data_IF_445335033551
#
_entry.id   IF_445335033551
#
_cell.length_a   1.000
_cell.length_b   1.000
_cell.length_c   1.000
_cell.angle_alpha   90.00
_cell.angle_beta   90.00
_cell.angle_gamma   90.00
#
_symmetry.space_group_name_H-M   'P 1'
#
loop_
_entity.id
_entity.type
_entity.pdbx_description
1 polymer ?
#
# COMPACT_ATOMS: atom_id res chain seq x y z
N UNK A 1 11.04 6.11 25.53
CA UNK A 1 11.64 6.49 24.28
C UNK A 1 11.12 7.02 23.13
N UNK A 2 11.84 7.80 22.52
CA UNK A 2 11.19 8.86 22.25
C UNK A 2 11.35 8.98 20.55
N UNK A 3 10.27 8.67 20.02
CA UNK A 3 10.62 8.36 18.50
C UNK A 3 10.73 9.67 17.52
N UNK A 4 11.95 10.14 16.90
CA UNK A 4 12.18 11.09 16.42
C UNK A 4 12.20 10.85 14.65
N UNK A 5 12.05 9.77 14.12
CA UNK A 5 12.10 9.90 12.92
C UNK A 5 10.16 9.03 12.51
N UNK A 6 9.87 9.85 10.84
CA UNK A 6 8.71 8.37 10.08
C UNK A 6 8.70 7.11 10.15
N UNK A 7 10.29 6.59 10.01
CA UNK A 7 11.02 5.60 9.65
C UNK A 7 10.53 4.97 11.03
N UNK A 8 10.95 5.08 11.91
CA UNK A 8 10.61 4.45 13.45
C UNK A 8 9.21 4.47 13.78
N UNK A 9 7.79 5.41 13.33
CA UNK A 9 7.20 5.47 13.55
C UNK A 9 6.13 4.00 12.39
N UNK A 10 6.54 3.88 11.38
CA UNK A 10 6.15 2.23 10.22
C UNK A 10 7.08 1.76 11.02
N UNK A 11 8.07 1.78 11.14
CA UNK A 11 8.49 0.38 11.84
C UNK A 11 8.21 -0.51 13.14
N UNK A 12 7.95 0.80 13.90
CA UNK A 12 6.76 0.05 15.27
C UNK A 12 5.87 -0.58 15.12
N UNK A 13 5.09 -0.33 13.96
CA UNK A 13 3.72 -0.87 13.49
C UNK A 13 3.90 -2.10 12.53
N UNK A 14 5.05 -2.06 11.75
CA UNK A 14 5.54 -3.65 11.14
C UNK A 14 6.15 -4.25 11.73
N UNK A 15 7.41 -3.95 12.66
CA UNK A 15 7.28 -4.95 14.05
C UNK A 15 6.78 -5.40 14.84
N UNK A 16 5.74 -4.87 14.85
CA UNK A 16 3.98 -5.23 15.96
C UNK A 16 3.08 -6.51 15.27
N UNK A 17 3.39 -6.33 13.82
CA UNK A 17 1.96 -7.09 12.38
C UNK A 17 3.28 -8.00 12.14
N UNK A 18 4.25 -8.00 11.82
CA UNK A 18 5.05 -8.82 11.13
C UNK A 18 4.56 -9.15 9.64
N UNK A 19 3.69 -9.96 9.57
CA UNK A 19 2.81 -10.69 8.82
C UNK A 19 1.34 -10.43 9.33
N UNK A 20 0.39 -10.76 8.06
CA UNK A 20 -1.33 -10.97 8.09
C UNK A 20 -1.60 -12.19 7.32
N UNK A 21 -2.25 -13.01 7.48
CA UNK A 21 -2.96 -14.07 6.74
C UNK A 21 -4.27 -13.15 5.79
N UNK A 22 -4.15 -13.19 4.86
CA UNK A 22 -4.84 -12.55 3.76
C UNK A 22 -5.88 -13.83 2.82
N UNK A 23 -7.07 -14.05 3.73
CA UNK A 23 -8.22 -14.69 2.98
C UNK A 23 -8.42 -14.65 1.17
N UNK A 24 -8.28 -13.57 0.77
CA UNK A 24 -8.06 -13.47 -0.52
C UNK A 24 -7.08 -14.31 -1.50
N UNK A 25 -5.65 -14.23 -1.09
CA UNK A 25 -5.04 -15.15 -1.33
C UNK A 25 -4.38 -16.90 -0.61
N UNK A 26 -5.84 -17.83 -0.23
CA UNK A 26 -5.88 -18.74 0.40
C UNK A 26 -5.54 -18.86 1.72
N UNK A 27 -5.48 -18.00 2.34
CA UNK A 27 -4.79 -16.87 3.77
C UNK A 27 -3.30 -17.65 3.76
N UNK A 28 -2.74 -16.87 2.37
CA UNK A 28 -1.41 -17.10 2.59
C UNK A 28 -0.90 -15.74 3.23
N UNK A 29 0.39 -15.80 3.54
CA UNK A 29 1.24 -14.17 4.72
C UNK A 29 1.82 -13.59 4.07
N UNK A 30 1.05 -12.19 3.99
CA UNK A 30 1.52 -11.14 3.57
C UNK A 30 2.58 -10.55 4.51
N UNK A 31 4.05 -10.39 3.98
CA UNK A 31 4.70 -9.39 4.99
C UNK A 31 4.96 -8.48 5.30
N UNK A 32 4.86 -7.35 6.14
CA UNK A 32 5.15 -6.00 6.35
C UNK A 32 6.59 -5.96 6.52
N UNK A 33 7.65 -5.91 5.76
CA UNK A 33 9.35 -5.75 5.54
C UNK A 33 9.47 -4.02 4.77
N UNK A 34 10.87 -4.36 5.20
CA UNK A 34 11.38 -3.01 4.83
C UNK A 34 11.64 -2.14 3.53
N UNK A 35 10.91 -3.17 2.36
CA UNK A 35 10.42 -2.88 1.10
C UNK A 35 8.94 -1.76 1.40
N UNK A 36 8.62 -2.35 1.66
CA UNK A 36 7.08 -1.81 2.34
C UNK A 36 7.45 -0.84 3.17
N UNK A 37 8.07 -0.35 3.92
CA UNK A 37 8.76 0.78 4.81
C UNK A 37 9.23 1.94 3.09
N UNK A 38 10.24 1.66 2.94
CA UNK A 38 11.06 2.54 2.11
C UNK A 38 9.49 3.22 0.90
N UNK A 39 8.66 2.26 0.55
CA UNK A 39 7.52 3.37 -0.29
C UNK A 39 6.60 3.45 0.34
N UNK A 40 6.76 3.70 1.67
CA UNK A 40 5.56 4.72 1.99
C UNK A 40 6.33 6.26 2.59
N UNK A 41 7.63 5.96 2.78
CA UNK A 41 8.23 7.12 2.90
C UNK A 41 9.16 7.87 1.82
N UNK A 42 9.29 6.86 0.29
CA UNK A 42 9.83 7.46 -0.88
C UNK A 42 8.90 7.18 -1.81
N UNK A 43 9.37 8.00 -2.95
CA UNK A 43 8.84 8.15 -4.55
C UNK A 43 9.67 7.06 -5.37
N UNK A 44 9.47 7.21 -6.48
CA UNK A 44 9.87 6.28 -7.67
C UNK A 44 11.71 5.98 -7.85
N UNK A 45 11.44 8.31 -7.85
CA UNK A 45 12.48 8.56 -8.41
C UNK A 45 13.51 8.87 -7.08
N UNK A 46 13.10 7.94 -5.61
CA UNK A 46 13.95 8.07 -4.42
C UNK A 46 13.80 9.34 -3.61
N UNK A 47 13.20 10.20 -4.06
CA UNK A 47 12.76 11.27 -3.58
C UNK A 47 12.24 11.43 -2.02
N UNK A 48 12.14 12.43 -1.06
CA UNK A 48 11.35 11.70 0.26
C UNK A 48 9.64 12.15 -0.16
N UNK A 49 8.82 11.64 0.02
CA UNK A 49 7.22 11.77 0.12
C UNK A 49 7.27 12.85 0.43
N UNK A 50 6.47 13.85 0.57
CA UNK A 50 5.90 15.13 1.49
C UNK A 50 5.26 14.61 2.79
N UNK A 51 5.55 15.05 3.75
CA UNK A 51 5.71 14.51 5.45
C UNK A 51 3.89 14.45 5.36
N UNK A 52 2.81 15.12 4.78
CA UNK A 52 1.66 15.47 5.45
C UNK A 52 0.74 14.07 4.48
N UNK A 53 1.56 13.37 3.39
CA UNK A 53 1.05 12.21 2.51
C UNK A 53 2.06 11.34 3.97
N UNK A 54 3.22 11.06 4.01
CA UNK A 54 4.13 9.92 4.68
C UNK A 54 2.83 9.87 6.17
N UNK A 55 2.64 10.92 6.69
CA UNK A 55 1.61 10.85 7.92
C UNK A 55 0.14 9.95 7.76
N UNK A 56 -0.15 10.73 6.42
CA UNK A 56 -1.53 10.40 6.11
C UNK A 56 -1.74 8.79 5.85
N UNK A 57 -0.30 8.19 5.56
CA UNK A 57 0.24 7.47 4.82
C UNK A 57 0.29 5.92 6.28
N UNK A 58 0.88 6.89 7.29
CA UNK A 58 0.75 5.67 8.76
C UNK A 58 -0.55 6.04 9.62
N UNK A 59 -1.47 6.74 9.10
CA UNK A 59 -2.53 7.31 9.76
C UNK A 59 -3.44 5.53 8.96
N UNK A 60 -3.17 5.52 8.08
CA UNK A 60 -3.95 4.03 7.35
C UNK A 60 -3.40 2.91 8.06
N UNK A 61 -2.71 2.92 8.29
CA UNK A 61 -2.06 1.25 8.15
C UNK A 61 -2.61 0.58 8.96
N UNK A 62 -2.95 1.09 10.20
CA UNK A 62 -4.01 0.19 11.19
C UNK A 62 -5.33 -0.44 10.24
N UNK A 63 -6.18 0.41 9.13
CA UNK A 63 -7.16 0.31 8.62
C UNK A 63 -6.34 -0.68 6.82
N UNK A 64 -5.30 -0.31 6.64
CA UNK A 64 -4.38 -1.59 5.38
C UNK A 64 -4.86 -2.52 6.32
N UNK A 65 -4.01 -3.10 7.32
CA UNK A 65 -3.90 -4.22 8.29
C UNK A 65 -5.22 -4.80 8.22
N UNK A 66 -6.44 -4.05 8.88
CA UNK A 66 -7.43 -4.84 8.92
C UNK A 66 -8.19 -5.31 7.16
N UNK A 67 -7.78 -4.43 6.65
CA UNK A 67 -8.47 -4.58 5.30
C UNK A 67 -7.42 -6.45 4.51
N UNK A 68 -6.31 -6.30 4.93
CA UNK A 68 -5.81 -7.59 4.42
C UNK A 68 -6.27 -8.90 5.34
N UNK A 69 -6.15 -8.55 6.76
CA UNK A 69 -6.61 -9.71 7.40
C UNK A 69 -8.10 -10.12 6.82
N UNK A 70 -9.26 -9.47 6.41
CA UNK A 70 -10.66 -9.80 5.94
C UNK A 70 -11.09 -9.40 4.71
N UNK A 71 -10.06 -9.07 3.43
CA UNK A 71 -10.59 -9.08 2.50
C UNK A 71 -10.52 -10.65 1.32
N UNK A 72 -11.19 -11.14 1.06
CA UNK A 72 -11.93 -12.00 0.36
C UNK A 72 -11.55 -11.97 -1.14
N UNK A 73 -11.16 -11.16 -1.60
CA UNK A 73 -10.94 -10.64 -3.13
C UNK A 73 -10.06 -9.59 -3.37
N UNK A 74 -9.32 -9.51 -4.34
CA UNK A 74 -9.09 -7.79 -5.07
C UNK A 74 -9.26 -7.41 -5.88
N UNK A 75 -9.62 -6.11 -6.23
CA UNK A 75 -10.67 -5.38 -7.14
C UNK A 75 -9.49 -5.45 -8.43
N UNK A 76 -8.10 -5.11 -8.48
CA UNK A 76 -7.10 -4.42 -9.20
C UNK A 76 -6.02 -5.73 -9.19
N UNK A 77 -5.70 -6.58 -10.16
CA UNK A 77 -4.27 -7.04 -10.68
C UNK A 77 -3.61 -6.94 -11.51
N UNK A 78 -2.14 -6.52 -11.84
CA UNK A 78 -1.43 -6.34 -12.74
C UNK A 78 -0.15 -7.06 -12.51
N UNK A 79 0.22 -7.45 -13.81
CA UNK A 79 1.91 -7.86 -14.01
C UNK A 79 2.38 -7.17 -14.78
N UNK A 80 3.91 -7.19 -14.76
CA UNK A 80 4.87 -6.36 -15.81
C UNK A 80 6.15 -7.24 -15.63
N UNK A 81 6.74 -7.75 -16.40
CA UNK A 81 7.99 -8.11 -16.60
C UNK A 81 9.11 -6.26 -16.77
N UNK A 82 10.18 -6.80 -16.25
CA UNK A 82 11.25 -6.03 -15.79
C UNK A 82 12.98 -6.48 -15.84
N UNK A 83 13.12 -7.26 -17.34
CA UNK A 83 14.31 -8.39 -17.76
C UNK A 83 13.78 -9.52 -17.00
N UNK A 84 14.36 -10.19 -16.10
CA UNK A 84 14.30 -11.30 -16.43
C UNK A 84 13.23 -11.67 -14.28
N UNK A 85 13.12 -10.58 -13.97
CA UNK A 85 11.85 -10.39 -13.00
C UNK A 85 10.31 -10.46 -13.42
N UNK A 86 9.64 -10.85 -13.01
CA UNK A 86 8.16 -10.67 -12.95
C UNK A 86 7.72 -9.93 -11.77
N UNK A 87 6.83 -8.87 -12.09
CA UNK A 87 6.19 -8.03 -10.92
C UNK A 87 4.82 -8.53 -10.73
N UNK A 88 4.38 -9.15 -9.75
CA UNK A 88 2.70 -8.57 -9.71
C UNK A 88 2.33 -7.71 -8.39
N UNK A 89 1.23 -7.07 -8.92
CA UNK A 89 0.44 -6.53 -7.79
C UNK A 89 -1.29 -6.79 -7.48
N UNK A 90 -1.59 -6.67 -6.47
CA UNK A 90 -3.10 -6.63 -6.19
C UNK A 90 -3.28 -5.45 -5.15
N UNK A 91 -4.57 -5.04 -5.79
CA UNK A 91 -5.21 -3.66 -5.24
C UNK A 91 -6.64 -3.88 -4.77
N UNK A 92 -6.57 -3.72 -3.12
CA UNK A 92 -7.68 -3.96 -2.34
C UNK A 92 -8.33 -2.51 -2.14
N UNK A 93 -9.71 -2.57 -1.97
CA UNK A 93 -10.64 -1.44 -2.33
C UNK A 93 -11.63 -1.82 -1.17
N UNK A 94 -11.21 -0.75 0.21
CA UNK A 94 -12.58 -1.03 0.77
C UNK A 94 -13.04 0.43 1.39
N UNK A 95 -14.26 0.31 2.24
CA UNK A 95 -14.62 1.45 3.09
C UNK A 95 -14.23 0.83 4.55
N UNK A 96 -12.97 1.31 5.25
CA UNK A 96 -12.61 1.35 6.70
C UNK A 96 -13.04 2.17 7.27
N UNK A 97 -13.59 2.33 8.42
CA UNK A 97 -14.03 3.55 9.11
C UNK A 97 -14.28 5.03 8.80
N UNK A 98 -15.34 4.75 7.64
CA UNK A 98 -15.78 5.78 7.04
C UNK A 98 -15.09 6.29 5.87
N UNK A 99 -13.79 5.69 5.56
CA UNK A 99 -12.51 5.73 4.77
C UNK A 99 -12.39 4.73 3.40
N UNK A 100 -12.92 5.01 2.48
CA UNK A 100 -12.24 4.69 1.37
C UNK A 100 -10.67 4.56 1.04
N UNK A 101 -10.40 3.32 1.37
CA UNK A 101 -8.53 3.31 1.08
C UNK A 101 -8.43 2.12 -0.21
N UNK A 102 -7.32 2.33 -0.50
CA UNK A 102 -6.74 1.22 -1.68
C UNK A 102 -5.73 0.86 -0.70
N UNK A 103 -5.26 -0.44 -0.86
CA UNK A 103 -4.13 -1.30 0.02
C UNK A 103 -3.41 -2.40 -1.51
N UNK A 104 -2.09 -1.86 -1.67
CA UNK A 104 -1.49 -2.61 -2.34
C UNK A 104 -0.83 -3.83 -2.03
N UNK A 105 -0.43 -4.72 -2.55
CA UNK A 105 0.29 -6.05 -1.87
C UNK A 105 1.00 -6.22 -3.63
N UNK A 106 2.31 -6.61 -3.17
CA UNK A 106 3.01 -6.92 -4.40
C UNK A 106 3.81 -7.85 -4.12
N UNK A 107 4.07 -8.93 -5.19
CA UNK A 107 5.18 -9.98 -5.58
C UNK A 107 6.49 -9.69 -6.58
N UNK A 108 7.71 -10.39 -6.22
CA UNK A 108 8.38 -10.61 -7.17
C UNK A 108 9.20 -11.49 -7.41
N UNK A 109 9.27 -11.77 -8.59
CA UNK A 109 8.96 -13.84 -8.72
C UNK A 109 8.40 -14.75 -8.06
N UNK A 110 9.21 -15.51 -7.78
CA UNK A 110 8.60 -16.71 -6.61
C UNK A 110 8.37 -15.99 -5.16
N UNK A 111 8.71 -14.75 -4.61
CA UNK A 111 8.94 -14.58 -3.27
C UNK A 111 7.66 -14.63 -2.66
N UNK A 112 7.59 -13.90 -1.18
CA UNK A 112 6.68 -13.96 -0.63
C UNK A 112 6.03 -12.47 -0.76
N UNK A 113 4.48 -12.94 -1.07
CA UNK A 113 3.68 -11.72 -0.95
C UNK A 113 4.25 -10.96 0.19
N UNK A 114 4.12 -9.56 -0.03
CA UNK A 114 4.63 -7.97 0.82
C UNK A 114 3.36 -6.95 0.57
N UNK A 115 3.37 -6.12 1.58
CA UNK A 115 2.41 -4.77 1.69
C UNK A 115 3.67 -4.29 0.57
N UNK A 116 3.02 -3.57 -0.35
CA UNK A 116 3.40 -2.17 -0.87
C UNK A 116 2.99 -0.97 -0.74
N UNK A 117 2.15 -0.96 -0.66
CA UNK A 117 1.47 1.18 -0.12
C UNK A 117 -0.03 1.03 0.45
N UNK A 118 -0.43 1.93 1.15
CA UNK A 118 -2.27 2.33 1.14
C UNK A 118 -2.03 3.67 0.73
N UNK A 119 -3.12 4.14 0.08
CA UNK A 119 -3.74 5.20 -0.55
C UNK A 119 -4.87 5.57 -0.21
N UNK A 120 -5.15 6.74 0.38
CA UNK A 120 -6.51 7.34 0.67
C UNK A 120 -6.97 7.55 -0.78
N UNK A 121 -8.06 6.87 -0.53
CA UNK A 121 -9.27 6.63 -1.87
C UNK A 121 -10.30 7.79 -1.82
N UNK A 122 -9.66 9.41 -1.98
CA UNK A 122 -10.77 10.57 -1.65
C UNK A 122 -10.51 11.38 -2.59
N UNK A 123 -11.67 12.12 -3.34
CA UNK A 123 -12.77 12.98 -3.07
C UNK A 123 -13.97 12.39 -4.37
N UNK A 124 -15.11 12.25 -4.00
CA UNK A 124 -16.53 12.79 -4.84
C UNK A 124 -16.71 14.05 -4.54
N UNK A 125 -16.60 14.81 -5.17
CA UNK A 125 -17.33 16.44 -4.92
C UNK A 125 -18.50 16.17 -5.10
N UNK A 126 -19.25 17.42 -4.97
CA UNK A 126 -20.75 17.41 -5.09
C UNK A 126 -20.42 17.91 -7.00
N UNK A 127 -19.87 18.14 -7.62
CA UNK A 127 -20.24 18.20 -8.62
C UNK A 127 -19.57 16.95 -10.03
N UNK A 128 -19.29 15.59 -9.39
CA UNK A 128 -18.86 14.46 -10.22
C UNK A 128 -17.82 13.64 -9.84
N UNK A 129 -17.85 12.71 -10.16
CA UNK A 129 -16.50 11.90 -10.21
C UNK A 129 -15.64 12.28 -10.52
N UNK A 130 -14.42 12.50 -10.09
CA UNK A 130 -12.94 12.73 -10.18
C UNK A 130 -12.44 11.13 -10.58
N UNK A 131 -12.42 10.96 -11.60
CA UNK A 131 -11.89 9.37 -12.12
C UNK A 131 -10.30 9.99 -11.56
N UNK A 132 -9.46 9.07 -11.36
CA UNK A 132 -8.55 8.83 -10.59
C UNK A 132 -7.10 9.18 -12.26
N UNK A 133 -8.14 9.30 -13.63
CA UNK A 133 -7.57 9.52 -14.24
C UNK A 133 -6.57 10.53 -14.23
N UNK A 134 -6.98 12.22 -13.75
CA UNK A 134 -7.28 13.85 -13.99
C UNK A 134 -6.22 14.29 -12.73
N UNK A 135 -4.68 13.85 -12.45
CA UNK A 135 -3.73 14.55 -12.05
C UNK A 135 -3.02 13.22 -11.42
N UNK A 136 -2.06 12.55 -11.88
CA UNK A 136 -0.74 12.03 -11.45
C UNK A 136 -0.88 10.93 -10.64
N UNK A 137 -1.18 9.78 -10.96
CA UNK A 137 -1.40 8.37 -10.31
C UNK A 137 0.12 6.97 -10.19
N UNK A 138 1.25 7.83 -10.99
CA UNK A 138 2.32 7.20 -11.35
C UNK A 138 2.57 7.90 -12.85
N UNK A 139 3.74 9.36 -12.94
CA UNK A 139 4.10 9.22 -14.03
C UNK A 139 4.70 8.25 -14.59
N UNK A 140 3.67 7.14 -15.60
CA UNK A 140 4.69 6.34 -16.49
C UNK A 140 5.15 7.07 -17.34
N UNK A 141 6.33 6.51 -18.27
CA UNK A 141 6.73 7.21 -19.25
C UNK A 141 8.08 8.12 -18.94
N UNK A 142 8.99 8.20 -18.26
CA UNK A 142 10.66 8.09 -19.33
C UNK A 142 11.67 7.40 -18.78
#
# INVERSE_FOLDING_TARGET
>A
MMYKTYKDKIKKIFDKTEKVKCPAFDNEEINFNAKGINHLLFKGDRSQRDSKRIETNIRLLPSAIYLLQNATFWQEESTYEKGERIYKYWAFEAVVKDRRIKVIVRQVGNSKKHFWSVIPAWRRDKFGILNAKSRNLEEWES
#
